data_IF_790351825423
#
_entry.id   IF_790351825423
#
_cell.length_a   1.000
_cell.length_b   1.000
_cell.length_c   1.000
_cell.angle_alpha   90.00
_cell.angle_beta   90.00
_cell.angle_gamma   90.00
#
_symmetry.space_group_name_H-M   'P 1'
#
loop_
_entity.id
_entity.type
_entity.pdbx_description
1 polymer ?
#
# COMPACT_ATOMS: atom_id res chain seq x y z
N UNK A 1 23.10 -0.79 -9.35
CA UNK A 1 21.91 -0.66 -8.57
C UNK A 1 20.84 -0.97 -8.61
N UNK A 2 19.75 -1.81 -8.49
CA UNK A 2 18.50 -2.00 -9.04
C UNK A 2 18.28 -3.69 -8.91
N UNK A 3 19.80 -4.01 -7.99
CA UNK A 3 19.88 -5.61 -7.75
C UNK A 3 18.87 -6.27 -6.63
N UNK A 4 18.41 -5.60 -5.72
CA UNK A 4 18.32 -6.41 -4.54
C UNK A 4 16.85 -6.06 -5.21
N UNK A 5 16.04 -4.80 -5.84
CA UNK A 5 14.73 -4.85 -6.75
C UNK A 5 14.15 -5.90 -7.56
N UNK A 6 15.48 -6.34 -8.35
CA UNK A 6 15.22 -7.11 -9.38
C UNK A 6 14.92 -8.47 -8.89
N UNK A 7 16.06 -8.63 -7.46
CA UNK A 7 15.99 -10.40 -7.00
C UNK A 7 15.11 -10.32 -6.45
N UNK A 8 14.07 -9.57 -6.27
CA UNK A 8 12.79 -10.22 -5.06
C UNK A 8 11.88 -10.07 -6.27
N UNK A 9 11.57 -9.90 -7.38
CA UNK A 9 11.31 -9.95 -8.51
C UNK A 9 10.02 -9.09 -8.99
N UNK A 10 10.45 -7.44 -8.49
CA UNK A 10 10.01 -5.73 -8.71
C UNK A 10 8.70 -5.81 -8.09
N UNK A 11 7.88 -5.23 -8.35
CA UNK A 11 6.71 -5.17 -8.18
C UNK A 11 5.45 -6.63 -8.46
N UNK A 12 4.50 -6.53 -6.89
CA UNK A 12 4.03 -8.38 -7.78
C UNK A 12 2.56 -7.35 -8.38
N UNK A 13 2.12 -8.43 -9.05
CA UNK A 13 1.00 -7.49 -9.53
C UNK A 13 -0.20 -7.79 -9.21
N UNK A 14 -0.61 -7.30 -8.36
CA UNK A 14 -1.86 -7.20 -6.79
C UNK A 14 -2.05 -6.43 -7.50
N UNK A 15 -3.31 -6.21 -7.64
CA UNK A 15 -4.49 -5.02 -7.88
C UNK A 15 -4.94 -4.17 -6.90
N UNK A 16 -4.46 -4.34 -5.56
CA UNK A 16 -3.63 -3.53 -4.38
C UNK A 16 -3.16 -3.84 -3.84
N UNK A 17 -2.39 -3.04 -2.61
CA UNK A 17 -1.26 -4.08 -1.62
C UNK A 17 -0.11 -3.93 -1.96
N UNK A 18 0.33 -3.71 -3.27
CA UNK A 18 1.31 -4.33 -4.14
C UNK A 18 2.95 -3.44 -3.64
N UNK A 19 2.43 -2.09 -2.43
CA UNK A 19 3.64 -1.97 -1.74
C UNK A 19 3.42 -2.19 -0.46
N UNK A 20 2.58 -2.81 0.40
CA UNK A 20 2.56 -3.73 1.34
C UNK A 20 3.48 -5.22 1.22
N UNK A 21 3.07 -5.88 0.30
CA UNK A 21 3.57 -6.75 -0.56
C UNK A 21 5.66 -6.72 -0.79
N UNK A 22 5.67 -5.97 -1.32
CA UNK A 22 7.25 -5.14 -1.76
C UNK A 22 7.83 -5.10 -0.11
N UNK A 23 7.25 -4.32 0.36
CA UNK A 23 8.09 -3.75 2.17
C UNK A 23 7.95 -4.99 2.76
N UNK A 24 7.23 -6.28 2.59
CA UNK A 24 7.47 -7.43 3.29
C UNK A 24 8.53 -8.37 2.27
N UNK A 25 8.23 -8.27 1.29
CA UNK A 25 10.23 -8.76 0.81
C UNK A 25 11.42 -8.45 1.11
N UNK A 26 10.84 -6.62 0.75
CA UNK A 26 12.02 -6.27 1.45
C UNK A 26 12.55 -6.30 3.01
N UNK A 27 11.76 -6.39 3.64
CA UNK A 27 12.24 -6.37 5.12
C UNK A 27 12.62 -8.24 5.76
N UNK A 28 12.73 -8.72 4.64
CA UNK A 28 13.10 -9.81 4.71
C UNK A 28 14.45 -9.90 4.16
N UNK A 29 15.04 -9.36 3.51
CA UNK A 29 16.48 -8.53 3.14
C UNK A 29 17.29 -8.33 4.12
N UNK A 30 16.62 -7.03 4.63
CA UNK A 30 17.38 -6.46 5.43
C UNK A 30 16.43 -4.91 6.01
N UNK A 31 16.73 -4.12 7.06
CA UNK A 31 15.76 -3.39 7.56
C UNK A 31 15.32 -2.06 6.88
N UNK A 32 14.65 -1.54 6.91
CA UNK A 32 13.98 -0.17 5.88
C UNK A 32 14.82 1.18 6.44
N UNK A 33 15.53 2.08 5.40
CA UNK A 33 15.94 3.29 6.53
C UNK A 33 15.63 4.40 6.73
N UNK A 34 16.14 5.21 7.97
CA UNK A 34 15.22 5.80 8.44
C UNK A 34 15.72 6.92 8.18
N UNK A 35 15.03 7.80 6.73
CA UNK A 35 15.61 9.53 6.76
C UNK A 35 15.13 10.21 7.83
N UNK A 36 16.25 11.55 8.12
CA UNK A 36 15.52 12.33 8.86
C UNK A 36 14.81 13.12 8.28
N UNK A 37 14.24 13.50 7.22
CA UNK A 37 13.62 14.27 5.86
C UNK A 37 12.08 14.37 6.05
N UNK A 38 11.83 15.53 6.20
CA UNK A 38 10.39 16.10 6.19
C UNK A 38 10.08 15.48 4.97
N UNK A 39 8.68 14.92 4.66
CA UNK A 39 8.35 14.95 3.43
C UNK A 39 6.86 15.84 3.47
N UNK A 40 6.60 16.71 2.36
CA UNK A 40 5.41 17.70 2.64
C UNK A 40 4.08 16.43 1.52
N UNK A 41 3.27 16.46 1.47
CA UNK A 41 2.05 15.87 0.92
C UNK A 41 0.84 16.70 0.80
N UNK A 42 0.48 16.49 -0.29
CA UNK A 42 -0.96 17.44 -0.36
C UNK A 42 -1.84 16.56 0.38
N UNK A 43 -2.61 17.38 1.18
CA UNK A 43 -4.20 17.13 2.07
C UNK A 43 -5.63 16.74 1.41
N UNK A 44 -5.06 17.00 -0.29
CA UNK A 44 -6.38 17.11 -0.61
C UNK A 44 -7.01 16.27 -0.93
N UNK A 45 -6.45 14.61 -0.37
CA UNK A 45 -7.80 13.70 -0.82
C UNK A 45 -8.07 13.40 0.62
N UNK A 46 -8.08 14.03 1.64
CA UNK A 46 -8.52 13.87 3.32
C UNK A 46 -9.00 15.19 3.45
N UNK A 47 -9.14 15.81 2.15
CA UNK A 47 -10.12 17.49 2.66
C UNK A 47 -11.49 16.60 1.70
N UNK A 48 -11.01 15.75 0.46
CA UNK A 48 -12.57 15.51 -0.13
C UNK A 48 -13.25 14.60 0.27
N UNK A 49 -12.48 13.26 1.20
CA UNK A 49 -12.84 12.30 1.40
C UNK A 49 -13.28 12.16 2.78
N UNK A 50 -12.48 13.22 3.74
CA UNK A 50 -12.89 13.16 5.36
C UNK A 50 -11.62 12.20 5.67
N UNK A 51 -11.29 13.24 7.28
CA UNK A 51 -9.55 12.45 7.49
C UNK A 51 -9.77 11.04 8.22
N UNK A 52 -11.09 10.91 9.19
CA UNK A 52 -11.10 9.63 9.62
C UNK A 52 -11.75 8.46 9.16
N UNK A 53 -12.46 8.57 7.64
CA UNK A 53 -13.14 7.78 7.02
C UNK A 53 -11.94 7.19 6.03
N UNK A 54 -11.16 8.17 5.69
CA UNK A 54 -9.78 7.91 4.74
C UNK A 54 -8.41 7.37 5.38
N UNK A 55 -8.63 7.11 6.76
CA UNK A 55 -7.76 6.38 8.12
C UNK A 55 -8.33 4.96 7.90
N UNK A 56 -9.43 4.82 8.19
CA UNK A 56 -10.73 3.70 8.78
C UNK A 56 -10.49 2.85 7.39
N UNK A 57 -11.12 3.38 6.30
CA UNK A 57 -10.96 2.75 4.91
C UNK A 57 -9.85 2.08 4.75
N UNK A 58 -8.44 2.54 4.58
CA UNK A 58 -7.15 2.35 4.89
C UNK A 58 -6.80 0.76 5.73
N UNK A 59 -6.73 1.30 7.07
CA UNK A 59 -6.75 0.25 7.98
C UNK A 59 -7.31 -0.27 7.64
N UNK A 60 -8.86 -0.88 7.31
CA UNK A 60 -9.31 -2.11 7.09
C UNK A 60 -9.18 -2.75 5.95
N UNK A 61 -8.94 -2.06 4.96
CA UNK A 61 -8.28 -2.91 3.53
C UNK A 61 -7.18 -3.45 3.63
N UNK A 62 -5.91 -2.63 4.59
CA UNK A 62 -4.49 -3.38 5.07
C UNK A 62 -5.32 -4.96 6.36
N UNK A 63 -5.96 -5.06 6.68
CA UNK A 63 -6.68 -5.85 7.73
C UNK A 63 -7.27 -6.81 6.75
N UNK A 64 -8.06 -6.90 6.38
CA UNK A 64 -8.40 -7.94 5.14
C UNK A 64 -7.42 -8.23 3.92
N UNK A 65 -6.05 -7.23 3.67
CA UNK A 65 -5.34 -8.23 3.20
C UNK A 65 -4.58 -9.16 4.08
N UNK A 66 -4.37 -8.68 5.19
CA UNK A 66 -3.51 -9.55 6.10
C UNK A 66 -4.34 -10.69 6.72
N UNK A 67 -6.00 -10.79 6.38
CA UNK A 67 -6.50 -11.87 6.59
C UNK A 67 -6.41 -13.07 5.25
N UNK A 68 -5.60 -12.22 4.59
CA UNK A 68 -5.42 -12.81 3.17
C UNK A 68 -7.20 -12.94 2.03
N UNK A 69 -7.53 -12.28 2.25
CA UNK A 69 -8.67 -11.04 1.17
C UNK A 69 -8.16 -10.85 -0.26
N UNK A 70 -8.03 -11.69 -1.25
CA UNK A 70 -7.83 -11.76 -2.86
C UNK A 70 -8.29 -9.84 -2.69
N UNK A 71 -6.66 -9.55 -3.37
CA UNK A 71 -6.58 -7.89 -4.13
C UNK A 71 -7.41 -7.44 -4.67
N UNK A 72 -7.96 -8.25 -5.88
CA UNK A 72 -9.28 -7.71 -6.79
C UNK A 72 -10.07 -7.36 -5.65
N UNK A 73 -10.90 -8.03 -4.50
CA UNK A 73 -11.71 -7.57 -3.70
C UNK A 73 -11.46 -6.75 -3.51
N UNK A 74 -10.31 -6.33 -2.85
CA UNK A 74 -9.70 -5.18 -1.91
C UNK A 74 -9.58 -3.57 -3.09
N UNK A 75 -9.42 -3.86 -4.51
CA UNK A 75 -10.06 -3.22 -5.38
C UNK A 75 -11.14 -2.80 -5.89
N UNK A 76 -12.06 -3.57 -5.75
CA UNK A 76 -13.32 -3.18 -5.80
C UNK A 76 -14.09 -2.70 -4.27
N UNK A 77 -13.71 -3.06 -3.71
CA UNK A 77 -14.27 -1.97 -1.89
C UNK A 77 -13.47 -0.90 -2.12
N UNK A 78 -12.22 -0.21 -2.86
CA UNK A 78 -11.35 0.93 -2.95
C UNK A 78 -11.84 1.85 -3.92
N UNK A 79 -12.69 1.36 -4.97
CA UNK A 79 -13.04 2.00 -5.83
C UNK A 79 -14.40 1.35 -6.74
N UNK A 80 -15.17 1.46 -5.62
CA UNK A 80 -16.40 0.97 -6.04
C UNK A 80 -17.09 1.45 -7.36
N UNK A 81 -16.84 2.67 -7.68
CA UNK A 81 -17.41 3.31 -9.10
C UNK A 81 -16.29 3.42 -10.19
N UNK A 82 -15.94 2.08 -10.84
CA UNK A 82 -15.72 1.64 -12.06
C UNK A 82 -16.77 1.54 -13.04
N UNK A 83 -17.42 2.20 -13.57
CA UNK A 83 -18.20 2.25 -14.72
C UNK A 83 -17.85 3.50 -15.76
#
# INVERSE_FOLDING_TARGET
>A
ERELFQEIGGFPQLALMEDIAICKALRRRGSPASPAGLVTTSSRRWEENGLISTILLMWMLRFLYFVGVKPQKLREMYYPSHD
#
